data_IF_175981121055
#
_entry.id   IF_175981121055
#
_cell.length_a   1.000
_cell.length_b   1.000
_cell.length_c   1.000
_cell.angle_alpha   90.00
_cell.angle_beta   90.00
_cell.angle_gamma   90.00
#
_symmetry.space_group_name_H-M   'P 1'
#
loop_
_entity.id
_entity.type
_entity.pdbx_description
1 polymer ?
#
# COMPACT_ATOMS: atom_id res chain seq x y z
N UNK A 1 7.91 7.49 -22.02
CA UNK A 1 9.00 6.97 -22.07
C UNK A 1 9.50 6.23 -23.66
N UNK A 2 8.83 5.42 -23.76
CA UNK A 2 8.81 5.63 -25.43
C UNK A 2 8.45 6.02 -26.73
N UNK A 3 7.21 7.34 -26.33
CA UNK A 3 6.77 8.53 -27.70
C UNK A 3 8.27 9.23 -27.62
N UNK A 4 8.82 9.40 -25.91
CA UNK A 4 10.07 10.98 -25.85
C UNK A 4 11.17 9.79 -27.06
N UNK A 5 11.31 9.13 -26.52
CA UNK A 5 12.70 8.43 -27.19
C UNK A 5 12.48 7.98 -28.73
N UNK A 6 11.32 8.07 -29.42
CA UNK A 6 10.62 7.89 -30.65
C UNK A 6 10.53 9.36 -30.97
N UNK A 7 10.82 10.45 -30.31
CA UNK A 7 10.66 11.35 -30.64
C UNK A 7 9.53 11.56 -31.28
N UNK A 8 8.33 11.18 -30.92
CA UNK A 8 6.80 11.38 -31.59
C UNK A 8 6.39 12.77 -30.52
N UNK A 9 6.15 13.61 -31.26
CA UNK A 9 5.69 15.07 -30.85
C UNK A 9 3.83 15.14 -30.95
N UNK A 10 3.51 15.05 -31.53
CA UNK A 10 1.99 15.00 -32.17
C UNK A 10 1.23 14.28 -31.72
N UNK A 11 0.00 14.68 -30.81
CA UNK A 11 -0.74 13.77 -30.39
C UNK A 11 -1.71 12.94 -31.01
N UNK A 12 -1.86 13.66 -32.33
CA UNK A 12 -2.68 12.34 -33.02
C UNK A 12 -1.60 10.82 -33.41
N UNK A 13 -0.45 11.66 -33.67
CA UNK A 13 0.74 10.12 -33.37
C UNK A 13 0.48 9.46 -32.35
N UNK A 14 0.66 10.22 -31.06
CA UNK A 14 0.54 9.95 -29.70
C UNK A 14 -0.72 8.71 -29.65
N UNK A 15 -1.55 9.11 -30.29
CA UNK A 15 -2.84 8.42 -30.05
C UNK A 15 -2.93 7.08 -30.98
N UNK A 16 -2.33 7.18 -32.17
CA UNK A 16 -2.12 6.13 -33.12
C UNK A 16 -1.49 5.18 -32.47
N UNK A 17 0.09 5.50 -32.08
CA UNK A 17 0.65 4.38 -31.07
C UNK A 17 0.53 3.49 -29.95
N UNK A 18 -0.71 5.07 -29.02
CA UNK A 18 -1.23 3.98 -27.87
C UNK A 18 -2.16 3.02 -28.60
N UNK A 19 -3.01 3.12 -29.33
CA UNK A 19 -3.89 2.24 -30.30
C UNK A 19 -2.79 0.85 -30.68
N UNK A 20 -2.38 1.14 -31.51
CA UNK A 20 -1.43 -0.12 -31.81
C UNK A 20 -0.55 -1.22 -30.67
N UNK A 21 -0.08 -0.21 -29.68
CA UNK A 21 0.65 -1.16 -28.28
C UNK A 21 -0.15 -1.39 -27.31
N UNK A 22 -1.69 -0.42 -27.25
CA UNK A 22 -2.19 -1.23 -26.09
C UNK A 22 -3.07 -2.47 -25.81
N UNK A 23 -3.18 -3.57 -26.93
CA UNK A 23 -4.26 -4.02 -27.15
C UNK A 23 -5.70 -4.33 -27.46
N UNK A 24 -6.46 -5.19 -27.80
CA UNK A 24 -7.91 -5.23 -28.27
C UNK A 24 -8.85 -4.87 -27.31
N UNK A 25 -8.44 -4.87 -26.06
CA UNK A 25 -9.35 -4.58 -24.76
C UNK A 25 -9.52 -2.39 -24.84
N UNK A 26 -8.07 -2.36 -24.87
CA UNK A 26 -7.83 -0.68 -25.27
C UNK A 26 -8.54 0.19 -26.21
N UNK A 27 -8.04 -1.07 -27.48
CA UNK A 27 -8.65 -0.41 -28.63
C UNK A 27 -10.03 -0.29 -28.57
N UNK A 28 -11.14 -1.66 -28.25
CA UNK A 28 -12.33 -1.16 -28.07
C UNK A 28 -12.93 -0.36 -26.68
N UNK A 29 -12.07 -0.04 -25.76
CA UNK A 29 -12.77 0.62 -24.93
C UNK A 29 -12.53 2.21 -25.65
N UNK A 30 -11.67 2.78 -26.66
CA UNK A 30 -11.45 3.57 -27.13
C UNK A 30 -12.10 4.06 -28.51
N UNK A 31 -12.95 2.78 -29.11
CA UNK A 31 -13.57 2.80 -30.62
C UNK A 31 -14.44 3.41 -30.87
N UNK A 32 -15.28 4.43 -30.09
CA UNK A 32 -16.12 5.23 -30.14
C UNK A 32 -15.59 6.72 -29.15
N UNK A 33 -14.27 6.91 -28.50
CA UNK A 33 -13.94 8.06 -28.71
C UNK A 33 -13.40 9.00 -29.73
N UNK A 34 -13.31 10.14 -29.38
CA UNK A 34 -13.00 11.30 -30.95
C UNK A 34 -11.70 11.07 -30.67
N UNK A 35 -10.75 11.64 -31.65
CA UNK A 35 -9.87 11.26 -32.14
C UNK A 35 -8.21 11.94 -31.00
N UNK A 36 -8.38 12.98 -30.62
CA UNK A 36 -7.98 13.40 -29.64
C UNK A 36 -7.05 12.14 -28.50
N UNK A 37 -5.94 12.84 -28.37
CA UNK A 37 -5.37 11.65 -27.39
C UNK A 37 -5.60 12.02 -25.55
N UNK A 38 -5.70 13.56 -25.51
CA UNK A 38 -6.36 13.71 -24.02
C UNK A 38 -7.82 12.90 -23.79
N UNK A 39 -8.26 13.20 -24.54
CA UNK A 39 -9.68 12.09 -24.21
C UNK A 39 -9.79 10.88 -24.49
N UNK A 40 -8.40 10.34 -25.16
CA UNK A 40 -7.62 8.94 -25.06
C UNK A 40 -7.76 8.45 -23.42
N UNK A 41 -6.54 9.51 -22.89
CA UNK A 41 -6.45 9.16 -21.53
C UNK A 41 -7.36 9.29 -20.69
N UNK A 42 -8.21 10.59 -20.86
CA UNK A 42 -9.17 10.71 -19.74
C UNK A 42 -10.41 9.33 -19.60
N UNK A 43 -10.35 8.97 -21.19
CA UNK A 43 -11.62 7.47 -20.82
C UNK A 43 -10.50 6.28 -20.51
N UNK A 44 -9.71 6.34 -20.40
CA UNK A 44 -8.22 5.03 -19.92
C UNK A 44 -8.62 5.22 -18.42
N UNK A 45 -8.34 6.24 -17.80
CA UNK A 45 -8.67 6.54 -16.70
C UNK A 45 -10.00 6.44 -15.62
N UNK A 46 -11.09 6.88 -16.79
CA UNK A 46 -12.16 6.62 -16.59
C UNK A 46 -13.00 4.93 -16.56
N UNK A 47 -11.81 4.33 -17.23
CA UNK A 47 -12.21 3.20 -17.23
C UNK A 47 -11.80 1.77 -16.49
N UNK A 48 -10.38 2.83 -16.16
CA UNK A 48 -9.56 1.80 -15.01
C UNK A 48 -9.40 2.45 -13.73
N UNK A 49 -10.23 3.65 -13.12
CA UNK A 49 -10.70 3.91 -12.29
C UNK A 49 -11.42 3.46 -11.25
N UNK A 50 -12.62 2.82 -11.50
CA UNK A 50 -13.38 1.82 -10.93
C UNK A 50 -13.11 0.29 -10.66
N UNK A 51 -11.97 -0.25 -11.88
CA UNK A 51 -10.83 -1.30 -11.43
C UNK A 51 -10.13 -1.31 -10.48
N UNK A 52 -9.77 0.15 -9.82
CA UNK A 52 -8.82 0.55 -8.63
C UNK A 52 -9.61 0.16 -7.95
N UNK A 53 -10.33 -1.52 -6.85
CA UNK A 53 -10.87 -1.79 -6.07
C UNK A 53 -10.58 -1.49 -4.68
N UNK A 54 -10.35 0.14 -4.42
CA UNK A 54 -10.07 0.58 -2.90
C UNK A 54 -10.35 0.00 -1.95
N UNK A 55 -11.73 -0.43 -1.63
CA UNK A 55 -12.16 -1.14 -0.84
C UNK A 55 -11.78 -2.54 -0.99
N UNK A 56 -11.14 -3.32 -1.69
CA UNK A 56 -10.34 -4.47 -2.36
C UNK A 56 -8.84 -4.71 -1.24
N UNK A 57 -8.29 -3.88 -1.61
CA UNK A 57 -7.37 -3.05 -1.53
C UNK A 57 -6.89 -2.98 0.20
N UNK A 58 -7.73 -2.06 0.67
CA UNK A 58 -7.81 -1.75 2.16
C UNK A 58 -8.32 -3.33 2.98
N UNK A 59 -8.92 -3.62 2.24
CA UNK A 59 -9.52 -5.18 3.11
C UNK A 59 -8.17 -5.96 3.33
N UNK A 60 -7.23 -6.23 1.90
CA UNK A 60 -5.81 -6.91 1.81
C UNK A 60 -5.04 -6.27 2.87
N UNK A 61 -5.09 -5.22 2.97
CA UNK A 61 -4.18 -4.15 4.07
C UNK A 61 -4.45 -4.68 5.30
N UNK A 62 -5.80 -4.77 6.00
CA UNK A 62 -6.61 -5.13 7.02
C UNK A 62 -6.57 -6.40 7.07
N UNK A 63 -6.39 -7.33 6.21
CA UNK A 63 -6.25 -8.74 6.74
C UNK A 63 -4.81 -9.40 6.56
N UNK A 64 -3.40 -8.26 6.58
CA UNK A 64 -2.36 -8.39 6.57
C UNK A 64 -1.78 -8.43 7.91
N UNK A 65 -1.35 -9.71 8.46
CA UNK A 65 -0.87 -9.95 9.91
C UNK A 65 0.85 -9.95 9.88
N UNK A 66 1.33 -9.64 10.57
CA UNK A 66 2.81 -10.33 10.99
C UNK A 66 2.98 -11.75 11.04
N UNK A 67 4.10 -11.99 9.72
CA UNK A 67 4.38 -13.72 9.50
C UNK A 67 5.38 -13.69 10.84
N UNK A 68 5.13 -15.22 11.38
CA UNK A 68 6.46 -15.88 12.31
C UNK A 68 7.46 -15.19 12.29
N UNK A 69 8.59 -15.26 12.87
CA UNK A 69 9.75 -14.76 12.49
C UNK A 69 9.96 -13.24 11.94
N UNK A 70 9.60 -12.79 11.07
CA UNK A 70 9.35 -11.06 10.07
C UNK A 70 9.38 -10.29 11.19
N UNK A 71 10.58 -9.66 11.01
CA UNK A 71 10.84 -8.60 11.80
C UNK A 71 9.87 -7.24 11.90
N UNK A 72 9.99 -6.39 12.77
CA UNK A 72 8.88 -5.35 13.09
C UNK A 72 8.83 -4.67 11.78
N UNK A 73 10.49 -4.11 11.34
CA UNK A 73 10.87 -3.21 10.60
C UNK A 73 10.25 -3.79 8.87
N UNK A 74 10.49 -5.51 8.28
CA UNK A 74 9.95 -5.47 7.40
C UNK A 74 8.43 -5.58 7.54
N UNK A 75 7.58 -5.92 8.32
CA UNK A 75 6.22 -5.62 8.66
C UNK A 75 5.75 -4.18 8.37
N UNK A 76 6.22 -3.09 8.72
CA UNK A 76 6.03 -2.13 8.18
C UNK A 76 5.83 -1.79 6.93
N UNK A 77 7.14 -2.12 6.81
CA UNK A 77 8.09 -1.86 5.18
C UNK A 77 6.42 -2.73 4.40
N UNK A 78 6.07 -3.78 4.54
CA UNK A 78 5.31 -4.56 3.99
C UNK A 78 3.46 -3.36 3.78
N UNK A 79 3.51 -3.39 5.00
CA UNK A 79 2.01 -1.84 5.34
C UNK A 79 2.75 -1.33 4.52
N UNK A 80 3.44 -0.24 4.71
CA UNK A 80 3.74 0.92 3.61
C UNK A 80 2.86 0.40 2.03
N UNK A 81 3.99 -0.34 1.01
CA UNK A 81 3.30 -0.57 0.32
C UNK A 81 2.13 -1.39 -0.30
N UNK A 82 1.82 -1.63 0.65
CA UNK A 82 -0.33 -2.14 0.23
C UNK A 82 -0.64 -0.56 0.27
N UNK A 83 -0.42 -0.01 1.43
CA UNK A 83 -1.12 1.25 1.67
C UNK A 83 -1.58 2.13 0.28
N UNK A 84 -0.32 2.11 -0.11
CA UNK A 84 -0.16 3.51 -1.38
C UNK A 84 -0.84 3.52 -2.11
N UNK A 85 -2.45 1.99 -2.43
CA UNK A 85 -3.28 2.16 -3.36
C UNK A 85 -4.53 1.95 -2.42
N UNK A 86 -4.50 2.47 -1.04
CA UNK A 86 -5.51 2.52 -0.34
C UNK A 86 -6.17 3.71 0.14
N UNK A 87 -5.52 4.46 -0.65
CA UNK A 87 -6.33 6.27 -0.52
C UNK A 87 -6.43 7.14 0.99
N UNK A 88 -5.54 6.18 1.70
CA UNK A 88 -5.68 6.71 3.35
C UNK A 88 -5.55 7.96 3.42
N UNK A 89 -5.88 8.64 3.79
CA UNK A 89 -5.86 9.93 4.70
C UNK A 89 -4.23 10.20 5.34
N UNK A 90 -4.35 9.40 6.01
CA UNK A 90 -2.88 8.96 7.23
C UNK A 90 -2.58 7.64 6.94
N UNK A 91 -1.34 7.25 6.31
CA UNK A 91 -0.87 6.00 6.21
C UNK A 91 -0.26 5.70 7.15
N UNK A 92 0.37 6.67 8.29
CA UNK A 92 1.27 6.10 9.30
C UNK A 92 0.00 6.11 10.25
N UNK A 93 -0.96 6.75 10.51
CA UNK A 93 -2.15 6.22 11.02
C UNK A 93 -2.93 4.46 11.21
N UNK A 94 -3.02 4.32 9.83
CA UNK A 94 -3.69 3.32 9.93
C UNK A 94 -2.76 1.94 9.79
N UNK A 95 -1.57 2.58 9.58
CA UNK A 95 -0.19 1.19 10.13
C UNK A 95 -0.12 1.26 11.41
N UNK A 96 -0.11 2.42 11.92
CA UNK A 96 -0.14 2.03 13.21
C UNK A 96 -1.15 1.15 14.02
N UNK A 97 -2.79 1.81 13.97
CA UNK A 97 -3.68 0.88 14.11
C UNK A 97 -4.09 -0.55 13.49
N UNK A 98 -3.50 -0.68 12.29
CA UNK A 98 -2.86 -2.49 11.86
C UNK A 98 -1.70 -2.86 13.03
N UNK A 99 -0.90 -2.05 13.58
CA UNK A 99 0.21 -3.02 14.65
C UNK A 99 -0.45 -3.34 16.01
N UNK A 100 -1.50 -2.65 16.03
CA UNK A 100 -2.26 -2.50 17.78
C UNK A 100 -3.27 -3.79 17.15
N UNK A 101 -4.24 -4.12 15.79
CA UNK A 101 -5.29 -5.15 16.07
C UNK A 101 -4.60 -6.17 15.45
N UNK A 102 -3.61 -5.95 14.73
CA UNK A 102 -2.91 -7.42 14.62
C UNK A 102 -1.77 -7.76 15.84
N UNK A 103 -2.04 -6.90 16.96
CA UNK A 103 -1.19 -7.57 18.27
C UNK A 103 -1.30 -8.91 18.82
N UNK A 104 -0.84 -10.29 19.34
CA UNK A 104 -1.30 -11.42 19.73
C UNK A 104 -1.44 -11.22 21.08
N UNK A 105 -0.22 -10.27 21.61
CA UNK A 105 -0.17 -9.86 23.26
C UNK A 105 -1.40 -9.34 23.68
N UNK A 106 -2.52 -9.48 24.29
CA UNK A 106 -3.60 -9.17 25.10
C UNK A 106 -2.93 -8.32 26.24
N UNK A 107 -1.37 -8.87 27.03
CA UNK A 107 -0.58 -8.03 28.10
C UNK A 107 0.07 -6.49 27.19
N UNK A 108 0.71 -6.72 25.69
CA UNK A 108 1.16 -5.27 25.48
C UNK A 108 -0.06 -4.71 25.01
N UNK A 109 -1.54 -4.99 23.87
CA UNK A 109 -2.65 -4.46 23.98
C UNK A 109 -2.73 -3.35 24.89
N UNK A 110 -2.91 -4.27 26.72
CA UNK A 110 -3.13 -3.53 27.52
C UNK A 110 -2.36 -2.21 27.95
N UNK A 111 -1.13 -2.61 27.74
CA UNK A 111 0.08 -1.13 28.15
C UNK A 111 -0.16 -0.35 26.31
N UNK A 112 -0.33 -1.06 25.33
CA UNK A 112 -0.62 0.34 24.73
C UNK A 112 -1.73 1.39 24.73
N UNK A 113 -2.93 0.83 25.43
CA UNK A 113 -4.23 1.20 25.64
C UNK A 113 -4.05 2.71 26.50
N UNK A 114 -2.79 2.45 27.67
CA UNK A 114 -2.54 3.37 28.18
C UNK A 114 -2.10 4.73 27.94
N UNK A 115 -1.15 4.67 26.59
CA UNK A 115 -0.37 5.66 26.01
C UNK A 115 -1.87 6.52 25.71
N UNK A 116 -1.65 7.64 25.85
CA UNK A 116 -2.82 8.85 25.25
C UNK A 116 -2.42 9.58 23.73
N UNK A 117 -0.72 9.35 23.67
CA UNK A 117 -0.55 9.58 22.09
C UNK A 117 0.73 8.78 21.67
N UNK A 118 -0.63 7.37 21.61
CA UNK A 118 0.39 6.46 20.93
C UNK A 118 0.38 6.65 19.31
N UNK A 119 1.58 7.06 18.95
CA UNK A 119 2.46 7.09 17.57
C UNK A 119 2.97 5.76 16.71
N UNK A 120 2.82 5.37 15.82
CA UNK A 120 3.60 4.51 14.90
C UNK A 120 5.13 4.36 15.52
N UNK A 121 6.24 5.35 16.05
CA UNK A 121 7.05 5.37 16.23
C UNK A 121 7.45 4.90 17.57
N UNK A 122 6.44 5.21 18.79
CA UNK A 122 6.00 4.68 19.78
C UNK A 122 5.34 3.24 20.31
N UNK A 123 4.57 3.13 20.01
CA UNK A 123 4.68 1.62 19.20
C UNK A 123 5.50 0.33 18.87
N UNK A 124 6.23 1.21 17.82
CA UNK A 124 7.70 0.08 17.77
C UNK A 124 8.57 0.00 18.70
N UNK A 125 8.76 1.39 18.91
CA UNK A 125 9.90 1.38 20.31
C UNK A 125 9.23 0.57 21.74
N UNK A 126 8.07 0.09 22.09
CA UNK A 126 7.46 -0.35 23.00
C UNK A 126 7.72 -1.77 22.60
N UNK A 127 7.38 -2.25 21.29
CA UNK A 127 7.40 -3.42 21.03
C UNK A 127 8.66 -4.13 21.33
N UNK A 128 10.10 -3.54 20.61
CA UNK A 128 11.27 -3.61 20.75
C UNK A 128 11.66 -3.75 22.31
N UNK A 129 11.62 -2.76 23.40
CA UNK A 129 11.40 -3.26 24.74
C UNK A 129 10.80 -4.01 25.18
N UNK A 130 9.68 -4.58 24.89
CA UNK A 130 9.16 -5.91 25.20
C UNK A 130 10.07 -6.93 24.85
N UNK A 131 10.34 -7.06 23.79
CA UNK A 131 10.99 -8.22 23.14
C UNK A 131 12.46 -8.17 23.68
N UNK A 132 13.09 -7.14 23.94
CA UNK A 132 14.36 -6.73 24.56
C UNK A 132 14.23 -7.75 26.08
N UNK A 133 13.17 -7.27 26.94
CA UNK A 133 13.17 -7.62 28.24
C UNK A 133 12.86 -9.20 28.60
N UNK A 134 11.40 -9.85 27.16
CA UNK A 134 11.57 -10.90 27.16
C UNK A 134 12.97 -11.84 26.94
N UNK A 135 14.09 -11.55 26.10
CA UNK A 135 15.54 -11.78 25.66
C UNK A 135 15.92 -11.91 27.24
N UNK A 136 15.97 -10.78 27.60
CA UNK A 136 16.84 -10.76 29.20
C UNK A 136 16.46 -11.82 30.41
N UNK A 137 14.91 -11.72 30.15
CA UNK A 137 14.36 -12.74 31.66
C UNK A 137 14.77 -14.01 31.04
N UNK A 138 14.85 -14.58 29.77
CA UNK A 138 14.92 -15.84 29.18
C UNK A 138 16.58 -16.26 29.72
N UNK A 139 17.21 -15.59 29.75
CA UNK A 139 19.32 -15.40 29.78
C UNK A 139 19.10 -15.32 31.55
N UNK A 140 18.66 -14.89 32.20
CA UNK A 140 18.54 -14.43 33.65
C UNK A 140 17.83 -15.77 34.52
N UNK A 141 17.04 -16.69 33.62
CA UNK A 141 16.44 -17.48 34.08
C UNK A 141 17.28 -19.18 33.88
N UNK A 142 18.01 -19.37 33.45
CA UNK A 142 18.92 -20.34 33.33
C UNK A 142 20.66 -20.72 33.60
N UNK A 143 20.53 -19.95 34.48
CA UNK A 143 21.44 -19.61 35.82
C UNK A 143 21.34 -20.54 37.13
#
# INVERSE_FOLDING_TARGET
>A
MYTVAANIKDDAQKRVVLLYVAGPLVQKTLQDTGTDFKTALEKLDEYFQPQKNVIYKRYVFKRTHRTPGESVDNYKTRLRTLAETCEFESVENEIRDQFFMTCSSRAFRTKLLRETDLTLAKHIAMARAKKLAENKHQVLGTQ
#
